data_IF_731005725672
#
_entry.id   IF_731005725672
#
_cell.length_a   1.000
_cell.length_b   1.000
_cell.length_c   1.000
_cell.angle_alpha   90.00
_cell.angle_beta   90.00
_cell.angle_gamma   90.00
#
_symmetry.space_group_name_H-M   'P 1'
#
loop_
_entity.id
_entity.type
_entity.pdbx_description
1 polymer ?
#
# COMPACT_ATOMS: atom_id res chain seq x y z
N UNK A 1 -24.03 -19.06 25.05
CA UNK A 1 -25.00 -18.15 25.48
C UNK A 1 -24.28 -17.26 25.72
N UNK A 2 -24.52 -16.71 24.94
CA UNK A 2 -23.97 -14.90 24.17
C UNK A 2 -25.48 -13.75 25.02
N UNK A 3 -24.85 -13.41 26.57
CA UNK A 3 -25.93 -12.52 27.07
C UNK A 3 -26.67 -11.44 26.02
N UNK A 4 -28.00 -11.51 26.32
CA UNK A 4 -28.87 -10.77 26.08
C UNK A 4 -28.38 -8.89 26.36
N UNK A 5 -28.38 -8.27 24.65
CA UNK A 5 -27.63 -7.36 25.22
C UNK A 5 -28.82 -5.83 25.44
N UNK A 6 -28.11 -5.79 26.93
CA UNK A 6 -28.95 -5.16 27.40
C UNK A 6 -28.74 -3.71 26.42
N UNK A 7 -30.65 -3.27 26.77
CA UNK A 7 -30.89 -2.20 26.25
C UNK A 7 -30.24 -0.70 26.47
N UNK A 8 -30.19 -0.22 25.70
CA UNK A 8 -29.07 1.49 26.32
C UNK A 8 -29.86 2.52 27.12
N UNK A 9 -30.04 2.07 28.45
CA UNK A 9 -31.42 2.95 29.21
C UNK A 9 -31.10 4.48 29.23
N UNK A 10 -29.48 4.71 29.68
CA UNK A 10 -29.31 5.79 29.96
C UNK A 10 -28.60 6.78 29.36
N UNK A 11 -29.19 8.11 29.16
CA UNK A 11 -28.28 8.87 28.17
C UNK A 11 -27.28 9.98 29.26
N UNK A 12 -26.24 10.18 28.95
CA UNK A 12 -25.31 11.29 29.11
C UNK A 12 -24.77 12.46 28.13
N UNK A 13 -25.12 13.64 28.42
CA UNK A 13 -25.20 14.62 27.78
C UNK A 13 -24.62 16.02 28.19
N UNK A 14 -23.38 16.40 27.28
CA UNK A 14 -22.32 17.20 27.58
C UNK A 14 -22.37 18.02 26.31
N UNK A 15 -22.62 19.98 26.71
CA UNK A 15 -21.63 20.76 25.58
C UNK A 15 -20.80 20.68 25.39
N UNK A 16 -20.39 20.99 23.87
CA UNK A 16 -19.04 21.30 23.46
C UNK A 16 -18.55 22.61 23.03
N UNK A 17 -17.51 23.06 23.18
CA UNK A 17 -17.18 24.59 22.68
C UNK A 17 -17.51 23.94 20.67
N UNK A 18 -17.68 24.97 19.50
CA UNK A 18 -17.46 24.33 18.29
C UNK A 18 -15.90 23.86 17.95
N UNK A 19 -14.53 24.52 18.57
CA UNK A 19 -13.30 23.49 18.60
C UNK A 19 -12.95 22.64 19.22
N UNK A 20 -13.77 22.40 20.35
CA UNK A 20 -13.72 21.01 21.02
C UNK A 20 -14.30 19.91 20.63
N UNK A 21 -15.54 20.46 19.52
CA UNK A 21 -16.42 19.51 19.10
C UNK A 21 -15.33 18.80 17.72
N UNK A 22 -14.97 20.23 17.21
CA UNK A 22 -13.82 19.65 15.66
C UNK A 22 -12.65 19.00 15.98
N UNK A 23 -12.26 18.96 17.35
CA UNK A 23 -10.74 18.38 17.72
C UNK A 23 -11.69 16.68 17.75
N UNK A 24 -13.19 16.64 18.77
CA UNK A 24 -13.61 15.13 18.26
C UNK A 24 -14.15 14.60 17.20
N UNK A 25 -14.46 15.22 16.15
CA UNK A 25 -14.79 15.24 14.97
C UNK A 25 -13.73 14.67 14.07
N UNK A 26 -12.43 15.18 14.19
CA UNK A 26 -11.14 14.88 13.49
C UNK A 26 -10.54 13.38 13.89
N UNK A 27 -10.69 12.47 14.92
CA UNK A 27 -10.35 11.63 15.33
C UNK A 27 -11.32 10.82 15.28
N UNK A 28 -12.71 11.40 15.21
CA UNK A 28 -13.68 10.10 14.89
C UNK A 28 -13.49 9.78 13.48
N UNK A 29 -13.33 10.77 12.34
CA UNK A 29 -12.88 10.52 11.35
C UNK A 29 -11.93 10.04 10.54
N UNK A 30 -10.84 9.56 11.73
CA UNK A 30 -9.83 8.55 11.83
C UNK A 30 -10.11 7.17 12.08
N UNK A 31 -11.81 6.83 12.89
CA UNK A 31 -11.92 5.60 13.17
C UNK A 31 -12.33 4.70 12.52
N UNK A 32 -12.84 3.27 12.66
CA UNK A 32 -13.66 2.52 11.62
C UNK A 32 -15.14 2.86 12.02
N UNK A 33 -15.63 3.85 13.33
CA UNK A 33 -16.84 3.88 13.84
C UNK A 33 -17.85 4.06 12.90
N UNK A 34 -19.13 4.17 12.67
CA UNK A 34 -19.87 4.82 11.80
C UNK A 34 -20.66 5.80 12.24
N UNK A 35 -20.82 5.50 13.98
CA UNK A 35 -21.71 6.37 14.45
C UNK A 35 -20.83 6.85 15.44
N UNK A 36 -21.09 8.67 15.98
CA UNK A 36 -20.20 9.24 16.73
C UNK A 36 -20.44 8.67 17.93
N UNK A 37 -21.92 8.41 18.18
CA UNK A 37 -22.08 7.90 19.73
C UNK A 37 -21.39 6.57 20.40
N UNK A 38 -20.94 5.50 19.37
CA UNK A 38 -20.51 4.22 19.26
C UNK A 38 -18.59 4.87 19.66
N UNK A 39 -18.34 5.75 18.97
CA UNK A 39 -16.80 6.00 19.69
C UNK A 39 -16.68 6.81 20.47
N UNK A 40 -17.38 8.08 21.04
CA UNK A 40 -17.58 8.62 22.12
C UNK A 40 -17.80 7.49 23.42
N UNK A 41 -18.37 6.72 23.28
CA UNK A 41 -18.76 5.23 24.41
C UNK A 41 -17.53 4.66 24.44
N UNK A 42 -16.75 4.46 23.51
CA UNK A 42 -15.70 3.71 23.67
C UNK A 42 -14.50 3.98 23.95
N UNK A 43 -14.49 4.93 23.77
CA UNK A 43 -13.63 6.45 24.13
C UNK A 43 -13.73 6.53 25.95
N UNK A 44 -15.23 6.57 26.09
CA UNK A 44 -15.62 6.86 27.83
C UNK A 44 -15.28 5.25 28.53
N UNK A 45 -15.65 4.41 27.64
CA UNK A 45 -14.87 2.95 28.56
C UNK A 45 -13.78 2.57 28.23
N UNK A 46 -12.70 3.34 27.76
CA UNK A 46 -11.36 2.94 27.38
C UNK A 46 -11.07 1.50 26.46
N UNK A 47 -12.04 1.32 25.48
CA UNK A 47 -12.83 0.08 24.76
C UNK A 47 -11.59 0.52 23.42
N UNK A 48 -10.93 -0.83 23.31
CA UNK A 48 -9.72 -0.85 22.19
C UNK A 48 -10.43 0.29 20.49
N UNK A 49 -9.75 1.05 20.09
CA UNK A 49 -10.12 1.42 19.20
C UNK A 49 -9.27 1.89 18.17
N UNK A 50 -9.53 1.42 17.11
CA UNK A 50 -8.69 0.87 15.82
C UNK A 50 -8.53 2.50 15.09
N UNK A 51 -7.31 3.22 15.09
CA UNK A 51 -7.40 4.78 14.38
C UNK A 51 -6.22 4.10 13.03
N UNK A 52 -6.96 4.60 11.94
CA UNK A 52 -6.64 4.35 10.70
C UNK A 52 -5.54 5.59 10.09
N UNK A 53 -4.10 5.21 10.75
CA UNK A 53 -3.24 6.09 10.07
C UNK A 53 -2.85 5.64 8.93
N UNK A 54 -2.94 6.56 7.83
CA UNK A 54 -3.08 7.36 6.31
C UNK A 54 -1.64 7.12 6.27
N UNK A 55 -0.15 6.69 6.00
CA UNK A 55 1.16 7.03 6.13
C UNK A 55 1.23 6.95 4.59
N UNK A 56 1.22 8.59 4.56
CA UNK A 56 1.42 9.04 2.78
C UNK A 56 2.63 8.58 2.11
N UNK A 57 3.43 8.74 2.86
CA UNK A 57 5.30 8.35 2.32
C UNK A 57 4.87 6.66 2.14
N UNK A 58 3.91 5.71 2.92
CA UNK A 58 3.61 4.44 2.73
C UNK A 58 3.14 3.93 1.40
N UNK A 59 2.03 5.15 0.95
CA UNK A 59 0.75 4.80 -0.03
C UNK A 59 2.18 5.11 -1.28
N UNK A 60 2.96 5.90 -1.09
CA UNK A 60 3.42 6.81 -2.80
C UNK A 60 4.39 5.30 -2.87
N UNK A 61 5.14 4.51 -2.33
CA UNK A 61 5.93 3.82 -2.21
C UNK A 61 5.17 2.49 -2.99
N UNK A 62 3.74 2.24 -2.34
CA UNK A 62 3.13 1.23 -3.05
C UNK A 62 2.41 1.83 -4.61
N UNK A 63 2.29 2.67 -4.75
CA UNK A 63 2.05 3.17 -6.12
C UNK A 63 3.35 3.33 -7.11
N UNK A 64 4.78 3.41 -6.68
CA UNK A 64 6.07 3.32 -7.37
C UNK A 64 5.94 2.07 -7.40
N UNK A 65 5.69 0.93 -6.94
CA UNK A 65 5.93 -0.94 -7.32
C UNK A 65 5.07 -1.18 -8.10
N UNK A 66 3.65 -0.64 -7.99
CA UNK A 66 2.66 -0.89 -8.34
C UNK A 66 3.02 -0.74 -9.89
N UNK A 67 3.42 0.73 -10.45
CA UNK A 67 3.63 0.81 -11.54
C UNK A 67 5.05 0.05 -12.09
N UNK A 68 5.95 -0.15 -11.27
CA UNK A 68 7.01 -0.90 -11.89
C UNK A 68 6.94 -2.24 -11.95
N UNK A 69 5.92 -2.82 -11.52
CA UNK A 69 5.07 -4.41 -11.81
C UNK A 69 4.37 -4.19 -13.34
N UNK A 70 3.96 -3.26 -13.72
CA UNK A 70 3.08 -2.55 -14.78
C UNK A 70 3.80 -3.08 -15.74
N UNK A 71 5.46 -2.16 -15.63
CA UNK A 71 6.54 -2.01 -16.31
C UNK A 71 7.13 -3.41 -16.83
N UNK A 72 7.40 -4.26 -15.55
CA UNK A 72 8.15 -5.41 -15.91
C UNK A 72 7.39 -6.65 -16.33
N UNK A 73 6.09 -6.68 -16.05
CA UNK A 73 4.88 -6.90 -16.91
C UNK A 73 5.22 -6.83 -18.36
N UNK A 74 5.08 -5.90 -19.07
CA UNK A 74 4.70 -5.28 -20.26
C UNK A 74 6.41 -5.99 -21.15
N UNK A 75 7.23 -5.73 -20.23
CA UNK A 75 8.93 -5.91 -21.01
C UNK A 75 9.05 -7.71 -20.99
N UNK A 76 8.61 -8.35 -19.58
CA UNK A 76 8.21 -9.86 -19.78
C UNK A 76 7.55 -10.21 -21.49
N UNK A 77 6.41 -9.91 -21.68
CA UNK A 77 5.35 -9.94 -22.60
C UNK A 77 6.32 -9.98 -23.79
N UNK A 78 6.79 -8.25 -23.88
CA UNK A 78 7.64 -8.03 -25.15
C UNK A 78 8.74 -9.46 -25.23
N UNK A 79 9.84 -9.62 -24.25
CA UNK A 79 11.21 -10.92 -24.03
C UNK A 79 10.02 -12.25 -24.91
N UNK A 80 8.87 -12.22 -23.90
CA UNK A 80 8.06 -13.86 -24.63
C UNK A 80 7.78 -13.25 -25.91
N UNK A 81 7.71 -12.63 -26.47
CA UNK A 81 7.13 -12.81 -28.03
C UNK A 81 8.73 -12.54 -29.34
N UNK A 82 9.83 -12.23 -28.44
CA UNK A 82 11.18 -12.15 -29.05
C UNK A 82 11.71 -13.42 -29.32
N UNK A 83 11.31 -14.40 -27.81
CA UNK A 83 11.73 -15.62 -27.59
C UNK A 83 10.86 -16.61 -28.78
N UNK A 84 9.44 -16.37 -28.58
CA UNK A 84 8.82 -17.25 -29.64
C UNK A 84 8.94 -17.00 -31.07
N UNK A 85 9.39 -16.05 -31.82
CA UNK A 85 9.69 -15.53 -33.00
C UNK A 85 10.85 -16.46 -33.41
N UNK A 86 11.64 -16.33 -32.13
CA UNK A 86 13.39 -17.19 -32.80
C UNK A 86 12.85 -18.47 -33.02
N UNK A 87 11.99 -19.24 -31.66
CA UNK A 87 11.50 -20.17 -31.63
C UNK A 87 10.77 -20.95 -32.96
N UNK A 88 9.87 -19.79 -33.58
CA UNK A 88 9.06 -19.96 -34.73
C UNK A 88 9.78 -19.87 -36.04
N UNK A 89 11.30 -19.49 -36.20
CA UNK A 89 11.85 -19.84 -37.23
C UNK A 89 12.82 -21.17 -37.67
N UNK A 90 12.38 -21.97 -37.12
CA UNK A 90 12.64 -23.24 -37.85
C UNK A 90 14.38 -23.69 -38.02
N UNK A 91 15.38 -22.76 -37.49
CA UNK A 91 16.70 -23.19 -38.02
C UNK A 91 17.19 -22.23 -38.47
N UNK A 92 16.52 -21.19 -39.37
CA UNK A 92 16.72 -19.92 -40.15
C UNK A 92 16.55 -19.09 -39.44
N UNK A 93 17.30 -18.91 -37.92
CA UNK A 93 16.90 -18.11 -37.16
C UNK A 93 18.36 -16.69 -37.43
N UNK A 94 17.38 -15.64 -37.92
CA UNK A 94 17.91 -14.20 -38.65
C UNK A 94 18.62 -13.89 -37.41
N UNK A 95 20.00 -13.46 -37.33
CA UNK A 95 21.11 -12.68 -36.28
C UNK A 95 20.51 -11.68 -36.15
N UNK A 96 19.55 -10.54 -36.84
CA UNK A 96 18.94 -9.58 -36.34
C UNK A 96 17.52 -9.79 -34.95
N UNK A 97 17.38 -11.14 -34.68
CA UNK A 97 16.19 -11.95 -34.06
C UNK A 97 17.11 -12.07 -32.65
N UNK A 98 17.96 -12.01 -32.51
CA UNK A 98 19.26 -12.46 -31.17
C UNK A 98 19.37 -11.24 -30.96
N UNK A 99 19.77 -10.16 -31.83
CA UNK A 99 20.09 -8.91 -31.44
C UNK A 99 19.23 -8.71 -30.87
N UNK A 100 17.96 -8.12 -31.22
CA UNK A 100 16.71 -7.29 -30.46
C UNK A 100 16.09 -8.28 -29.53
N UNK A 101 16.54 -9.44 -28.72
CA UNK A 101 16.31 -10.25 -27.33
C UNK A 101 17.63 -9.74 -26.85
N UNK A 102 18.80 -9.66 -27.26
CA UNK A 102 19.69 -8.87 -26.07
C UNK A 102 19.77 -7.61 -26.05
N UNK A 103 18.84 -6.90 -26.94
CA UNK A 103 18.62 -5.36 -26.86
C UNK A 103 17.60 -5.40 -25.73
N UNK A 104 16.34 -6.15 -25.99
CA UNK A 104 15.40 -6.14 -24.76
C UNK A 104 16.35 -6.61 -23.38
N UNK A 105 16.96 -7.27 -23.15
CA UNK A 105 17.61 -7.89 -21.83
C UNK A 105 18.33 -6.47 -21.49
N UNK A 106 19.10 -6.17 -22.15
CA UNK A 106 19.96 -5.28 -21.91
C UNK A 106 19.79 -3.74 -21.65
N UNK A 107 19.24 -3.59 -22.07
CA UNK A 107 18.10 -1.68 -22.33
C UNK A 107 16.90 -1.80 -21.52
N UNK A 108 16.23 -2.93 -21.20
CA UNK A 108 14.78 -3.05 -20.66
C UNK A 108 15.32 -3.69 -19.04
N UNK A 109 15.07 -5.03 -19.20
CA UNK A 109 14.77 -6.04 -18.18
C UNK A 109 16.20 -5.20 -17.27
N UNK A 110 17.74 -4.94 -17.76
CA UNK A 110 18.61 -5.00 -16.30
C UNK A 110 18.24 -3.77 -15.87
N UNK A 111 17.96 -2.57 -16.42
CA UNK A 111 17.45 -0.95 -16.04
C UNK A 111 16.11 -1.66 -15.02
N UNK A 112 15.28 -2.36 -15.14
CA UNK A 112 14.13 -2.00 -14.49
C UNK A 112 14.51 -3.16 -13.57
N UNK A 113 15.44 -4.16 -12.88
CA UNK A 113 15.64 -5.25 -11.99
C UNK A 113 16.47 -4.11 -11.22
N UNK A 114 17.29 -2.88 -11.81
CA UNK A 114 17.95 -1.93 -10.50
C UNK A 114 17.18 -0.97 -9.94
N UNK A 115 16.34 -0.43 -11.07
CA UNK A 115 14.85 0.39 -9.71
C UNK A 115 14.09 -0.13 -9.04
N UNK A 116 13.85 -1.50 -8.97
CA UNK A 116 12.83 -2.49 -8.37
C UNK A 116 14.14 -2.49 -7.09
N UNK A 117 15.33 -2.92 -7.52
CA UNK A 117 16.22 -2.80 -6.10
C UNK A 117 16.51 -1.61 -5.24
N UNK A 118 16.50 -0.33 -5.98
CA UNK A 118 16.49 0.74 -5.30
C UNK A 118 15.06 0.75 -4.82
N UNK A 119 13.79 0.66 -5.11
CA UNK A 119 12.79 0.75 -4.50
C UNK A 119 12.78 -0.06 -3.12
N UNK A 120 13.21 -1.12 -3.50
CA UNK A 120 12.87 -2.32 -2.15
C UNK A 120 14.39 -1.93 -1.00
N UNK A 121 15.36 -0.81 -1.62
CA UNK A 121 16.38 -0.73 -0.44
C UNK A 121 15.51 0.78 0.13
N UNK A 122 14.95 1.42 -0.51
CA UNK A 122 14.16 2.64 -0.46
C UNK A 122 12.51 2.38 0.99
N UNK A 123 12.36 1.16 0.67
CA UNK A 123 11.25 1.10 1.45
C UNK A 123 11.20 0.11 2.47
N UNK A 124 13.29 -0.68 2.63
CA UNK A 124 13.47 -1.19 3.96
C UNK A 124 13.96 -0.02 4.68
N UNK A 125 14.24 0.77 4.31
CA UNK A 125 15.29 1.92 5.38
C UNK A 125 14.15 3.17 5.62
N UNK A 126 12.83 3.02 4.91
CA UNK A 126 11.50 3.97 5.45
C UNK A 126 10.85 3.10 6.99
N UNK A 127 10.68 1.52 6.26
CA UNK A 127 10.62 0.70 7.13
C UNK A 127 11.02 0.76 8.89
N UNK A 128 12.05 0.59 8.65
CA UNK A 128 13.37 0.03 9.63
C UNK A 128 13.66 1.14 10.44
N UNK A 129 13.10 2.47 10.01
CA UNK A 129 12.91 4.04 10.20
C UNK A 129 12.04 4.04 11.56
N UNK A 130 10.67 3.20 10.67
CA UNK A 130 9.46 3.16 11.53
C UNK A 130 8.96 2.19 12.47
N UNK A 131 10.11 1.75 12.69
CA UNK A 131 9.98 0.39 14.08
C UNK A 131 11.13 0.70 14.89
N UNK A 132 11.69 2.17 15.12
CA UNK A 132 12.55 3.23 16.24
C UNK A 132 11.55 3.68 16.84
N UNK A 133 10.57 4.18 16.94
CA UNK A 133 9.90 5.03 17.56
C UNK A 133 9.08 4.61 18.90
N UNK A 134 9.22 3.60 19.44
CA UNK A 134 9.60 3.03 20.87
C UNK A 134 10.65 3.16 21.95
N UNK A 135 11.60 4.05 21.40
CA UNK A 135 12.32 4.61 22.85
C UNK A 135 12.34 5.79 22.98
N UNK A 136 11.42 6.41 23.47
CA UNK A 136 11.49 7.30 24.46
C UNK A 136 9.96 7.18 24.96
#
# INVERSE_FOLDING_TARGET
MENEEENRERKVTTRFKPNEFKVLDTRFKKTRFLKMSEYIRSVLLEKPITVNYRDKTMDEMLEELALLRKELNAIGNNLNQAVRQINSAHGNVDNRLWLNLLTIIGSKVDPAIVQIKECMLTFSKLWSQKLKPGEA
#
